data_IF_466407280754
#
_entry.id   IF_466407280754
#
_cell.length_a   1.000
_cell.length_b   1.000
_cell.length_c   1.000
_cell.angle_alpha   90.00
_cell.angle_beta   90.00
_cell.angle_gamma   90.00
#
_symmetry.space_group_name_H-M   'P 1'
#
loop_
_entity.id
_entity.type
_entity.pdbx_description
1 polymer ?
#
# COMPACT_ATOMS: atom_id res chain seq x y z
N UNK A 1 -10.90 -2.16 -34.26
CA UNK A 1 -10.84 -2.44 -32.52
C UNK A 1 -10.54 -1.27 -31.99
N UNK A 2 -11.30 -0.99 -31.01
CA UNK A 2 -10.73 0.19 -30.14
C UNK A 2 -9.56 -0.31 -29.12
N UNK A 3 -8.70 0.22 -29.12
CA UNK A 3 -7.55 -0.04 -28.18
C UNK A 3 -7.94 -0.53 -26.87
N UNK A 4 -8.00 -1.69 -25.75
CA UNK A 4 -8.20 -1.94 -24.93
C UNK A 4 -7.86 -0.73 -23.97
N UNK A 5 -8.93 -0.22 -22.94
CA UNK A 5 -8.45 0.77 -22.05
C UNK A 5 -7.07 -0.48 -20.95
N UNK A 6 -6.17 0.20 -20.61
CA UNK A 6 -4.97 -0.14 -19.81
C UNK A 6 -6.10 -0.60 -18.33
N UNK A 7 -5.81 -1.69 -17.29
CA UNK A 7 -7.01 -2.73 -16.87
C UNK A 7 -6.55 -1.47 -15.79
N UNK A 8 -7.63 -1.16 -14.96
CA UNK A 8 -7.91 -0.05 -14.19
C UNK A 8 -6.53 -0.46 -12.80
N UNK A 9 -5.76 0.50 -13.48
CA UNK A 9 -4.58 0.92 -12.26
C UNK A 9 -5.41 1.51 -10.96
N UNK A 10 -6.23 0.81 -9.55
CA UNK A 10 -6.59 1.65 -8.79
C UNK A 10 -5.73 2.61 -7.98
N UNK A 11 -6.10 3.85 -8.61
CA UNK A 11 -5.48 5.16 -8.09
C UNK A 11 -5.87 5.14 -6.24
N UNK A 12 -4.74 4.92 -5.11
CA UNK A 12 -5.24 5.51 -4.22
C UNK A 12 -6.21 6.88 -3.87
N UNK A 13 -6.90 7.01 -3.12
CA UNK A 13 -7.71 8.53 -2.94
C UNK A 13 -7.14 9.00 -1.77
N UNK A 14 -6.62 10.80 -2.30
CA UNK A 14 -5.63 11.11 -1.35
C UNK A 14 -4.65 10.70 -0.56
N UNK A 15 -3.81 10.22 -1.89
CA UNK A 15 -2.66 9.28 -1.08
C UNK A 15 -1.42 10.82 -0.72
N UNK A 16 -1.52 12.03 -1.56
CA UNK A 16 -0.54 12.53 -0.95
C UNK A 16 -1.03 13.36 0.50
N UNK A 17 -2.13 13.83 0.52
CA UNK A 17 -2.55 14.13 1.99
C UNK A 17 -2.68 13.09 2.74
N UNK A 18 -2.73 11.87 2.87
CA UNK A 18 -2.78 10.75 3.39
C UNK A 18 -1.24 10.76 4.45
N UNK A 19 -0.10 10.90 3.73
CA UNK A 19 1.32 10.46 3.83
C UNK A 19 1.85 11.78 4.64
N UNK A 20 1.55 13.06 4.11
CA UNK A 20 1.25 14.11 4.69
C UNK A 20 1.28 14.04 6.19
N UNK A 21 -0.02 13.60 6.28
CA UNK A 21 -1.02 14.20 7.39
C UNK A 21 -0.22 12.71 8.36
N UNK A 22 0.21 11.54 7.69
CA UNK A 22 0.33 10.39 8.67
C UNK A 22 2.17 10.59 9.00
N UNK A 23 2.50 11.68 8.39
CA UNK A 23 4.11 12.23 8.69
C UNK A 23 4.78 11.03 8.37
N UNK A 24 4.79 10.64 7.56
CA UNK A 24 5.56 9.01 7.13
C UNK A 24 7.38 9.41 6.76
N UNK A 25 7.72 8.80 7.23
CA UNK A 25 9.52 8.68 7.68
C UNK A 25 10.43 7.81 7.60
N UNK A 26 11.58 7.62 7.18
CA UNK A 26 12.04 6.71 6.91
C UNK A 26 12.58 6.04 8.47
N UNK A 27 12.35 4.38 8.38
CA UNK A 27 12.15 3.91 9.67
C UNK A 27 11.26 3.39 10.51
N UNK A 28 10.09 4.18 10.02
CA UNK A 28 8.55 4.16 10.79
C UNK A 28 8.07 3.20 10.92
N UNK A 29 7.38 3.10 11.52
CA UNK A 29 5.95 1.60 11.42
C UNK A 29 4.87 2.20 11.98
N UNK A 30 4.04 1.50 10.85
CA UNK A 30 2.95 1.93 10.90
C UNK A 30 1.60 0.84 10.56
N UNK A 31 0.51 1.08 10.56
CA UNK A 31 -0.61 0.25 10.56
C UNK A 31 -1.45 0.57 9.69
N UNK A 32 -1.92 -0.27 8.21
CA UNK A 32 -2.94 -0.07 7.83
C UNK A 32 -4.00 -0.94 7.74
N UNK A 33 -5.31 -0.12 8.53
CA UNK A 33 -6.05 -1.01 9.00
C UNK A 33 -7.17 -1.76 7.95
N UNK A 34 -6.93 -0.87 6.70
CA UNK A 34 -7.70 -0.96 5.65
C UNK A 34 -6.98 -1.47 4.20
N UNK A 35 -6.41 -2.64 4.24
CA UNK A 35 -5.16 -2.82 3.14
C UNK A 35 -5.47 -2.53 1.96
N UNK A 36 -6.67 -3.38 1.76
CA UNK A 36 -7.62 -3.24 0.35
C UNK A 36 -6.58 -3.94 -0.30
N UNK A 37 -6.30 -3.51 -1.60
CA UNK A 37 -5.69 -3.69 -2.62
C UNK A 37 -4.03 -3.43 -2.60
N UNK A 38 -3.40 -2.76 -1.41
CA UNK A 38 -2.46 -2.36 -0.68
C UNK A 38 -1.56 -1.09 -1.30
N UNK A 39 -2.73 -0.12 -1.91
CA UNK A 39 -1.97 1.12 -2.49
C UNK A 39 -1.78 2.10 -1.62
N UNK A 40 -2.15 2.53 -0.50
CA UNK A 40 -1.71 3.05 0.62
C UNK A 40 -0.25 2.58 1.02
N UNK A 41 -0.41 1.29 1.26
CA UNK A 41 0.58 0.23 2.29
C UNK A 41 1.49 0.39 1.46
N UNK A 42 1.59 0.42 0.22
CA UNK A 42 2.94 0.87 -0.80
C UNK A 42 3.31 1.70 -0.95
N UNK A 43 2.59 2.86 -1.12
CA UNK A 43 2.91 4.14 -0.71
C UNK A 43 3.83 4.48 0.89
N UNK A 44 3.41 3.65 1.71
CA UNK A 44 3.71 3.82 3.09
C UNK A 44 5.29 3.47 3.03
N UNK A 45 4.93 1.94 2.96
CA UNK A 45 6.97 1.20 2.43
C UNK A 45 7.85 1.88 1.65
N UNK A 46 7.55 2.62 0.46
CA UNK A 46 8.31 3.42 -0.16
C UNK A 46 8.64 4.46 0.12
N UNK A 47 7.68 5.42 1.13
CA UNK A 47 8.61 6.94 1.68
C UNK A 47 9.27 6.77 2.78
N UNK A 48 8.39 5.40 3.63
CA UNK A 48 9.48 4.74 4.90
C UNK A 48 10.48 3.99 4.87
N UNK A 49 11.25 3.95 3.38
CA UNK A 49 12.33 3.12 3.59
C UNK A 49 13.17 4.20 3.59
N UNK A 50 13.98 3.98 4.17
CA UNK A 50 15.36 2.35 4.25
C UNK A 50 14.18 2.14 5.90
N UNK A 51 13.93 0.75 6.25
CA UNK A 51 14.21 0.17 7.45
C UNK A 51 12.47 0.66 7.89
N UNK A 52 11.57 1.15 7.21
CA UNK A 52 10.36 1.19 7.62
C UNK A 52 9.88 -0.24 7.42
N UNK A 53 8.57 -0.46 8.53
CA UNK A 53 7.98 -1.41 8.63
C UNK A 53 6.18 -1.09 8.75
N UNK A 54 5.46 -2.20 7.66
CA UNK A 54 4.09 -2.04 7.70
C UNK A 54 2.91 -3.21 8.20
N UNK A 55 2.18 -3.13 9.47
CA UNK A 55 1.36 -4.00 9.34
C UNK A 55 -0.06 -3.66 8.69
N UNK A 56 -0.40 -4.39 7.82
CA UNK A 56 -1.47 -4.44 6.75
C UNK A 56 -3.06 -5.27 7.57
N UNK A 57 -3.89 -4.98 7.77
CA UNK A 57 -4.89 -6.06 7.99
C UNK A 57 -6.46 -5.32 7.14
N UNK A 58 -7.28 -6.00 6.66
CA UNK A 58 -8.16 -5.87 6.35
C UNK A 58 -9.29 -7.76 6.91
N UNK A 59 -10.53 -6.74 7.17
CA UNK A 59 -11.33 -8.07 7.02
C UNK A 59 -12.13 -9.03 5.99
N UNK A 60 -11.24 -8.79 4.70
CA UNK A 60 -11.79 -9.51 3.18
C UNK A 60 -10.88 -10.24 3.42
N UNK A 61 -10.47 -11.44 3.44
CA UNK A 61 -9.57 -12.42 3.06
C UNK A 61 -8.76 -12.42 1.98
N UNK A 62 -9.95 -11.73 0.59
CA UNK A 62 -9.79 -12.12 -0.58
C UNK A 62 -8.50 -10.62 -0.40
N UNK A 63 -8.99 -9.01 0.07
CA UNK A 63 -8.12 -8.32 -0.23
C UNK A 63 -6.80 -8.35 0.32
N UNK A 64 -6.42 -9.44 1.24
CA UNK A 64 -5.14 -9.66 2.08
C UNK A 64 -4.62 -10.09 0.75
N UNK A 65 -4.88 -11.25 0.06
CA UNK A 65 -4.53 -12.46 -0.99
C UNK A 65 -4.10 -11.16 -1.88
N UNK A 66 -4.82 -10.38 -2.97
CA UNK A 66 -4.22 -9.30 -3.53
C UNK A 66 -2.77 -8.71 -3.36
N UNK A 67 -3.29 -7.93 -1.57
CA UNK A 67 -2.53 -6.89 -0.92
C UNK A 67 -0.96 -7.48 -0.91
N UNK A 68 -1.17 -9.05 -0.49
CA UNK A 68 0.21 -10.02 -0.04
C UNK A 68 0.95 -9.85 -1.94
N UNK A 69 0.29 -10.26 -3.14
CA UNK A 69 0.64 -10.78 -4.17
C UNK A 69 1.46 -8.94 -4.88
N UNK A 70 0.52 -7.99 -4.44
CA UNK A 70 0.73 -6.31 -4.55
C UNK A 70 2.24 -6.18 -3.84
N UNK A 71 2.38 -6.65 -2.67
CA UNK A 71 3.54 -5.94 -1.79
C UNK A 71 4.37 -7.09 -2.18
N UNK A 72 4.33 -7.83 -2.83
CA UNK A 72 5.87 -8.82 -3.03
C UNK A 72 7.31 -8.02 -3.19
N UNK A 73 7.21 -7.24 -3.49
CA UNK A 73 8.60 -6.52 -3.89
C UNK A 73 8.93 -5.71 -2.40
N UNK A 74 8.42 -5.90 -1.17
CA UNK A 74 8.26 -5.30 -0.03
C UNK A 74 8.15 -6.25 1.01
N UNK A 75 8.29 -7.32 0.75
CA UNK A 75 7.92 -8.57 1.87
C UNK A 75 8.68 -8.71 3.33
N UNK A 76 9.78 -8.08 3.21
CA UNK A 76 10.92 -7.92 4.51
C UNK A 76 10.73 -7.02 5.64
N UNK A 77 9.39 -5.99 4.53
CA UNK A 77 9.14 -4.86 5.96
C UNK A 77 7.95 -5.21 5.98
N UNK A 78 6.94 -6.05 5.89
CA UNK A 78 5.17 -6.05 5.94
C UNK A 78 4.93 -7.31 6.65
#
# INVERSE_FOLDING_TARGET
MSPSKPDSYHTPVLIEETMEALAVQPGGRYVDCTVGGGGHARAILERSSPGGQLLGLDADPEAIKIAQKNLEAHQNSV
#
